data_IF_595349553018
#
_entry.id   IF_595349553018
#
_cell.length_a   1.000
_cell.length_b   1.000
_cell.length_c   1.000
_cell.angle_alpha   90.00
_cell.angle_beta   90.00
_cell.angle_gamma   90.00
#
_symmetry.space_group_name_H-M   'P 1'
#
loop_
_entity.id
_entity.type
_entity.pdbx_description
1 polymer ?
#
# COMPACT_ATOMS: atom_id res chain seq x y z
N UNK A 1 20.96 -16.89 -17.36
CA UNK A 1 21.45 -16.76 -16.63
C UNK A 1 20.77 -17.05 -15.14
N UNK A 2 21.58 -18.06 -14.39
CA UNK A 2 20.64 -18.04 -12.25
C UNK A 2 21.08 -17.14 -12.18
N UNK A 3 19.63 -16.62 -11.17
CA UNK A 3 19.54 -15.86 -9.79
C UNK A 3 21.06 -15.43 -9.29
N UNK A 4 21.57 -15.84 -8.71
CA UNK A 4 22.74 -16.24 -8.04
C UNK A 4 24.18 -15.71 -9.06
N UNK A 5 24.01 -15.54 -10.30
CA UNK A 5 25.27 -15.32 -11.35
C UNK A 5 24.95 -13.23 -11.49
N UNK A 6 24.12 -12.77 -10.95
CA UNK A 6 23.51 -11.58 -10.76
C UNK A 6 24.23 -10.47 -9.97
N UNK A 7 24.96 -9.34 -10.35
CA UNK A 7 25.89 -8.73 -8.97
C UNK A 7 24.85 -8.08 -8.11
N UNK A 8 23.54 -8.47 -8.10
CA UNK A 8 23.10 -8.09 -7.20
C UNK A 8 21.96 -8.73 -6.39
N UNK A 9 21.89 -8.35 -5.20
CA UNK A 9 20.48 -9.36 -4.41
C UNK A 9 19.02 -8.82 -4.60
N UNK A 10 18.35 -9.95 -5.10
CA UNK A 10 16.87 -10.60 -5.19
C UNK A 10 16.39 -9.96 -4.01
N UNK A 11 15.39 -9.46 -3.37
CA UNK A 11 14.72 -8.52 -2.00
C UNK A 11 14.25 -9.82 -2.14
N UNK A 12 13.48 -10.08 -0.75
CA UNK A 12 13.15 -11.36 0.38
C UNK A 12 12.64 -12.42 -0.37
N UNK A 13 14.31 -12.84 -0.08
CA UNK A 13 14.38 -14.08 -1.44
C UNK A 13 15.80 -15.17 -0.58
N UNK A 14 16.08 -16.25 -0.49
CA UNK A 14 17.26 -16.88 -0.45
C UNK A 14 17.88 -16.91 -2.05
N UNK A 15 18.88 -15.98 -2.52
CA UNK A 15 19.56 -15.65 -3.75
C UNK A 15 19.80 -17.24 -4.74
N UNK A 16 19.59 -18.56 -4.39
CA UNK A 16 19.77 -19.08 -4.90
C UNK A 16 17.86 -19.73 -5.12
N UNK A 17 17.12 -19.39 -4.16
CA UNK A 17 15.61 -20.05 -5.24
C UNK A 17 15.14 -19.20 -5.55
N UNK A 18 15.59 -17.70 -5.62
CA UNK A 18 14.98 -16.53 -6.55
C UNK A 18 14.92 -16.80 -7.61
N UNK A 19 13.66 -16.34 -8.12
CA UNK A 19 12.78 -16.46 -9.63
C UNK A 19 12.83 -15.78 -10.43
N UNK A 20 13.91 -14.65 -10.62
CA UNK A 20 13.42 -13.49 -11.60
C UNK A 20 12.73 -13.46 -12.96
N UNK A 21 11.72 -12.82 -13.18
CA UNK A 21 11.41 -13.13 -14.19
C UNK A 21 12.03 -11.44 -15.01
N UNK A 22 12.80 -11.71 -16.32
CA UNK A 22 12.75 -10.67 -17.43
C UNK A 22 11.73 -9.81 -18.06
N UNK A 23 11.58 -8.96 -17.39
CA UNK A 23 10.28 -8.49 -18.18
C UNK A 23 11.26 -7.66 -19.27
N UNK A 24 10.49 -7.38 -20.24
CA UNK A 24 10.70 -6.63 -21.78
C UNK A 24 9.72 -5.14 -22.04
N UNK A 25 8.98 -5.81 -21.76
CA UNK A 25 7.36 -4.16 -21.63
C UNK A 25 6.50 -4.95 -21.68
N UNK A 26 5.38 -3.96 -22.07
CA UNK A 26 4.15 -4.30 -21.64
C UNK A 26 3.19 -3.13 -22.05
N UNK A 27 1.90 -3.05 -22.10
CA UNK A 27 0.70 -2.46 -22.21
C UNK A 27 -1.16 -2.42 -21.30
N UNK A 28 -1.06 -1.50 -20.83
CA UNK A 28 -2.52 -1.87 -20.49
C UNK A 28 -2.00 -2.72 -18.81
N UNK A 29 -3.54 -3.48 -18.62
CA UNK A 29 -2.99 -4.73 -18.02
C UNK A 29 -2.26 -5.81 -17.95
N UNK A 30 -1.37 -5.41 -19.00
CA UNK A 30 -0.35 -6.45 -19.65
C UNK A 30 1.11 -6.37 -19.47
N UNK A 31 2.19 -7.73 -19.30
CA UNK A 31 3.24 -6.83 -19.33
C UNK A 31 3.87 -8.92 -20.15
N UNK A 32 5.42 -8.32 -20.86
CA UNK A 32 5.67 -9.74 -21.43
C UNK A 32 7.48 -9.72 -20.66
N UNK A 33 7.58 -11.20 -20.35
CA UNK A 33 8.88 -11.74 -20.23
C UNK A 33 9.51 -12.32 -21.67
N UNK A 34 10.54 -12.27 -21.01
CA UNK A 34 11.63 -12.76 -22.03
C UNK A 34 11.79 -14.54 -21.62
N UNK A 35 10.80 -15.59 -23.18
CA UNK A 35 10.77 -16.88 -22.67
C UNK A 35 9.42 -17.33 -22.42
N UNK A 36 8.66 -16.63 -21.35
CA UNK A 36 7.20 -17.10 -21.04
C UNK A 36 6.43 -16.25 -21.57
N UNK A 37 6.66 -14.99 -22.56
CA UNK A 37 5.64 -14.25 -22.96
C UNK A 37 4.88 -13.32 -22.37
N UNK A 38 3.53 -13.33 -22.80
CA UNK A 38 2.82 -12.58 -22.45
C UNK A 38 1.84 -12.79 -20.67
N UNK A 39 1.88 -11.84 -19.82
CA UNK A 39 1.17 -12.26 -18.28
C UNK A 39 0.14 -11.25 -18.65
N UNK A 40 -0.95 -11.52 -17.39
CA UNK A 40 -1.83 -10.94 -17.07
C UNK A 40 -1.39 -10.30 -16.12
N UNK A 41 -1.54 -9.25 -15.53
CA UNK A 41 -0.83 -8.38 -14.03
C UNK A 41 -2.35 -7.86 -13.69
N UNK A 42 -2.59 -9.35 -12.48
CA UNK A 42 -3.33 -8.73 -11.55
C UNK A 42 -3.00 -8.78 -9.91
N UNK A 43 -1.75 -8.14 -10.07
CA UNK A 43 -1.14 -8.01 -9.06
C UNK A 43 -0.63 -6.29 -8.95
N UNK A 44 -0.74 -5.72 -10.21
CA UNK A 44 -0.18 -4.29 -10.14
C UNK A 44 1.63 -4.11 -9.97
N UNK A 45 2.12 -5.40 -10.36
CA UNK A 45 3.70 -5.77 -9.91
C UNK A 45 3.63 -5.67 -8.82
N UNK A 46 4.23 -4.74 -7.98
CA UNK A 46 4.55 -4.35 -6.41
C UNK A 46 3.41 -3.40 -5.84
N UNK A 47 2.08 -3.75 -6.27
CA UNK A 47 0.88 -2.74 -6.29
C UNK A 47 0.74 -1.58 -6.72
N UNK A 48 2.12 -1.11 -7.47
CA UNK A 48 2.23 0.27 -7.97
C UNK A 48 2.10 0.57 -9.46
N UNK A 49 1.68 -0.46 -10.13
CA UNK A 49 1.26 -0.51 -11.78
C UNK A 49 -0.67 0.06 -12.16
N UNK A 50 -0.38 1.12 -11.10
CA UNK A 50 -2.00 1.26 -11.08
C UNK A 50 -2.42 1.91 -12.50
N UNK A 51 -1.64 2.54 -13.17
CA UNK A 51 -1.24 3.44 -14.39
C UNK A 51 -1.45 2.27 -15.44
N UNK A 52 -1.27 0.93 -15.21
CA UNK A 52 -0.81 -0.14 -16.15
C UNK A 52 0.60 -0.23 -16.62
N UNK A 53 0.77 -0.91 -17.91
CA UNK A 53 2.30 -0.77 -18.13
C UNK A 53 2.28 0.04 -19.34
N UNK A 54 3.34 0.64 -20.12
CA UNK A 54 3.59 1.01 -21.22
C UNK A 54 2.89 3.00 -21.74
N UNK A 55 3.09 3.13 -20.50
CA UNK A 55 2.60 4.69 -20.14
C UNK A 55 3.23 5.62 -20.63
N UNK A 56 3.03 6.16 -21.71
CA UNK A 56 3.52 6.94 -22.83
C UNK A 56 3.86 8.04 -22.35
N UNK A 57 2.59 9.04 -21.40
CA UNK A 57 2.58 10.76 -21.17
C UNK A 57 3.40 10.34 -20.15
N UNK A 58 3.71 9.79 -19.27
CA UNK A 58 4.27 9.64 -17.73
C UNK A 58 5.97 9.74 -18.43
N UNK A 59 6.22 8.83 -19.44
CA UNK A 59 7.65 8.70 -20.04
C UNK A 59 7.85 9.92 -20.70
N UNK A 60 7.10 10.68 -21.42
CA UNK A 60 7.30 12.11 -22.35
C UNK A 60 7.11 13.34 -21.23
N UNK A 61 6.65 13.16 -20.14
CA UNK A 61 6.91 14.19 -19.03
C UNK A 61 7.98 14.25 -18.28
N UNK A 62 8.98 12.93 -17.71
CA UNK A 62 9.67 12.28 -17.54
C UNK A 62 10.79 13.21 -18.59
N UNK A 63 11.08 12.86 -19.51
CA UNK A 63 11.56 13.44 -20.88
C UNK A 63 11.85 14.98 -21.37
N UNK A 64 10.41 15.61 -21.21
CA UNK A 64 10.44 17.12 -20.75
C UNK A 64 11.18 17.53 -19.68
N UNK A 65 11.40 16.83 -18.34
CA UNK A 65 11.70 17.41 -16.82
C UNK A 65 13.18 17.31 -17.04
N UNK A 66 14.26 16.62 -17.82
CA UNK A 66 15.13 16.24 -18.42
C UNK A 66 15.36 17.52 -18.96
N UNK A 67 15.03 17.92 -19.92
CA UNK A 67 15.41 19.29 -20.94
C UNK A 67 15.55 20.25 -20.07
N UNK A 68 14.57 20.75 -19.26
CA UNK A 68 14.41 21.84 -18.58
C UNK A 68 15.22 21.82 -16.99
N UNK A 69 14.89 21.03 -16.32
CA UNK A 69 15.80 20.78 -14.83
C UNK A 69 15.56 19.70 -14.37
N UNK A 70 16.81 19.34 -14.19
CA UNK A 70 16.89 17.75 -13.60
C UNK A 70 17.73 17.40 -12.34
N UNK A 71 18.89 18.77 -11.79
CA UNK A 71 19.27 18.67 -10.74
C UNK A 71 18.76 20.06 -9.83
N UNK A 72 18.73 19.90 -8.48
CA UNK A 72 18.33 20.88 -7.73
C UNK A 72 18.62 20.19 -6.30
N UNK A 73 18.23 21.64 -5.17
CA UNK A 73 18.60 21.15 -3.86
C UNK A 73 17.27 21.01 -3.23
N UNK A 74 17.26 19.92 -2.46
CA UNK A 74 16.13 19.59 -0.92
C UNK A 74 15.46 21.34 -1.32
N UNK A 75 15.74 22.34 -0.51
CA UNK A 75 14.94 23.70 -0.71
C UNK A 75 15.08 24.26 -1.70
N UNK A 76 15.31 23.59 -2.95
CA UNK A 76 14.96 24.45 -4.44
C UNK A 76 13.75 24.47 -4.22
N UNK A 77 13.44 25.83 -5.29
CA UNK A 77 11.83 26.07 -5.28
C UNK A 77 11.80 26.08 -7.13
N UNK A 78 10.91 24.87 -7.90
CA UNK A 78 10.27 24.88 -8.79
C UNK A 78 8.70 24.87 -9.44
N UNK A 79 8.45 25.24 -10.56
CA UNK A 79 7.35 25.33 -10.54
C UNK A 79 6.17 23.76 -10.40
N UNK A 80 6.59 22.62 -11.28
CA UNK A 80 6.17 21.64 -10.84
C UNK A 80 6.28 20.74 -9.39
N UNK A 81 7.26 21.32 -8.44
CA UNK A 81 7.17 20.69 -7.30
C UNK A 81 5.74 21.36 -6.45
N UNK A 82 6.14 23.06 -6.81
CA UNK A 82 4.47 23.36 -6.27
C UNK A 82 3.31 23.08 -6.45
N UNK A 83 3.21 22.25 -8.30
CA UNK A 83 2.07 21.99 -8.68
C UNK A 83 1.82 20.81 -8.24
N UNK A 84 2.77 19.75 -7.98
CA UNK A 84 2.09 18.46 -7.90
C UNK A 84 1.93 18.60 -6.09
N UNK A 85 2.72 19.37 -5.04
CA UNK A 85 1.91 19.88 -4.07
C UNK A 85 1.02 19.77 -3.57
N UNK A 86 0.01 21.81 -4.57
CA UNK A 86 -0.88 21.94 -4.62
C UNK A 86 -1.89 20.50 -5.48
N UNK A 87 -1.74 20.09 -6.14
CA UNK A 87 -2.54 18.28 -6.70
C UNK A 87 -2.98 17.68 -5.76
N UNK A 88 -2.15 17.23 -4.77
CA UNK A 88 -1.99 16.29 -4.09
C UNK A 88 -3.03 17.29 -2.62
N UNK A 89 -2.63 17.92 -2.08
CA UNK A 89 -3.66 18.53 -1.14
C UNK A 89 -4.75 18.59 -1.32
N UNK A 90 -5.32 19.31 -3.18
CA UNK A 90 -6.80 19.51 -3.21
C UNK A 90 -7.36 18.01 -3.50
N UNK A 91 -6.96 16.60 -3.38
CA UNK A 91 -7.50 15.76 -3.26
C UNK A 91 -7.43 15.12 -1.78
N UNK A 92 -6.68 16.06 -1.07
CA UNK A 92 -7.07 15.40 0.14
C UNK A 92 -7.98 15.97 1.12
N UNK A 93 -8.52 15.62 2.09
CA UNK A 93 -9.31 15.81 2.98
C UNK A 93 -9.33 17.63 3.57
N UNK A 94 -10.46 18.58 3.65
CA UNK A 94 -9.85 19.73 4.32
C UNK A 94 -9.35 19.70 5.36
N UNK A 95 -7.94 20.57 5.26
CA UNK A 95 -7.09 21.05 6.91
C UNK A 95 -5.81 20.59 6.46
N UNK A 96 -5.57 19.91 5.29
CA UNK A 96 -4.25 19.50 4.91
C UNK A 96 -3.72 20.84 4.71
N UNK A 97 -2.32 21.32 4.52
CA UNK A 97 -1.72 22.39 4.08
C UNK A 97 -0.29 22.40 3.64
N UNK A 98 0.24 21.09 3.86
CA UNK A 98 1.51 20.47 3.72
C UNK A 98 1.80 19.58 3.36
N UNK A 99 3.15 18.83 2.32
CA UNK A 99 3.49 18.11 1.67
C UNK A 99 4.69 17.88 2.16
N UNK A 100 5.37 16.91 2.36
CA UNK A 100 6.69 15.96 2.60
C UNK A 100 7.29 15.25 1.44
N UNK A 101 7.98 15.33 0.74
CA UNK A 101 8.47 14.75 -0.35
C UNK A 101 9.56 13.80 -0.23
N UNK A 102 9.21 12.29 -0.38
CA UNK A 102 10.25 11.32 -0.32
C UNK A 102 10.37 10.56 -1.55
N UNK A 103 11.57 9.35 -2.03
CA UNK A 103 11.24 8.61 -2.53
C UNK A 103 10.76 7.37 -2.57
N UNK A 104 10.10 7.03 -1.16
CA UNK A 104 9.10 5.77 -1.69
C UNK A 104 8.30 5.90 -0.18
N UNK A 105 7.76 4.62 -0.05
CA UNK A 105 6.68 4.48 1.08
C UNK A 105 7.26 4.26 2.40
N UNK A 106 8.47 3.72 2.50
CA UNK A 106 9.32 3.59 3.62
C UNK A 106 9.87 4.60 4.55
N UNK A 107 10.72 6.09 3.64
CA UNK A 107 10.64 6.81 4.06
C UNK A 107 9.60 7.71 4.39
N UNK A 108 8.88 7.63 3.55
CA UNK A 108 7.41 8.69 3.68
C UNK A 108 6.53 8.26 5.19
N UNK A 109 6.59 6.74 6.12
CA UNK A 109 6.48 6.24 6.90
C UNK A 109 7.07 6.47 8.22
N UNK A 110 8.55 6.63 7.58
CA UNK A 110 9.78 6.99 8.68
C UNK A 110 10.00 8.67 8.98
N UNK A 111 9.08 9.45 8.03
CA UNK A 111 8.89 11.04 7.92
C UNK A 111 7.77 11.47 8.97
N UNK A 112 7.28 10.10 9.16
CA UNK A 112 5.78 11.18 9.26
C UNK A 112 5.82 10.04 10.85
N UNK A 113 6.92 9.27 10.84
CA UNK A 113 6.91 8.99 12.20
C UNK A 113 7.75 10.05 13.04
N UNK A 114 8.88 10.77 12.46
CA UNK A 114 9.44 12.31 12.84
C UNK A 114 8.66 12.91 13.46
N UNK A 115 7.85 13.37 12.24
CA UNK A 115 6.98 14.29 12.57
C UNK A 115 5.90 13.99 14.03
N UNK A 116 5.55 13.29 14.33
CA UNK A 116 4.55 12.45 15.52
C UNK A 116 5.29 12.70 16.60
N UNK A 117 6.87 12.49 16.10
CA UNK A 117 7.32 12.21 17.70
C UNK A 117 7.92 13.95 18.20
N UNK A 118 7.96 15.09 16.85
CA UNK A 118 8.74 15.92 17.05
C UNK A 118 7.51 17.42 17.78
N UNK A 119 5.74 16.54 17.26
CA UNK A 119 5.18 17.30 17.46
C UNK A 119 4.37 17.41 18.95
N UNK A 120 4.54 15.90 19.19
CA UNK A 120 3.91 15.34 20.38
C UNK A 120 4.77 15.42 21.66
N UNK A 121 6.14 15.44 21.20
CA UNK A 121 6.91 14.74 22.29
C UNK A 121 7.28 13.83 23.02
N UNK A 122 6.35 12.47 22.42
CA UNK A 122 6.23 11.83 22.77
C UNK A 122 6.73 10.21 21.91
N UNK A 123 6.99 8.96 22.42
CA UNK A 123 8.28 8.60 21.61
C UNK A 123 7.90 6.67 21.32
N UNK A 124 6.21 6.66 21.61
CA UNK A 124 5.81 5.43 21.32
C UNK A 124 4.75 5.66 20.31
N UNK A 125 4.38 4.47 19.58
CA UNK A 125 3.94 3.95 18.42
C UNK A 125 3.02 3.17 18.88
N UNK A 126 1.91 3.17 17.95
CA UNK A 126 0.94 1.92 18.07
C UNK A 126 0.73 1.44 16.42
N UNK A 127 0.89 0.00 16.02
CA UNK A 127 0.13 -0.01 14.65
C UNK A 127 -0.55 -1.51 14.91
N UNK A 128 -0.95 -2.41 13.91
CA UNK A 128 -1.78 -3.62 14.21
C UNK A 128 -0.70 -4.99 13.53
N UNK A 129 -0.75 -6.29 14.27
CA UNK A 129 -0.07 -6.90 13.50
C UNK A 129 0.11 -7.48 12.32
N UNK A 130 -1.02 -7.68 11.52
CA UNK A 130 -0.77 -7.76 10.19
C UNK A 130 -0.62 -6.42 9.27
N UNK A 131 0.45 -5.94 9.26
CA UNK A 131 0.65 -4.56 8.59
C UNK A 131 1.42 -4.84 8.14
N UNK A 132 2.04 -3.90 6.37
CA UNK A 132 2.98 -3.95 6.31
C UNK A 132 3.52 -2.02 6.06
N UNK A 133 4.32 -1.62 6.56
CA UNK A 133 4.93 0.32 6.59
C UNK A 133 6.20 0.26 5.87
N UNK A 134 6.70 -0.65 5.61
CA UNK A 134 8.25 -0.51 4.90
C UNK A 134 9.40 -1.56 5.55
N UNK A 135 10.48 -1.29 5.00
CA UNK A 135 11.65 -2.26 5.41
C UNK A 135 13.11 -1.55 5.94
N UNK A 136 13.00 -0.05 6.29
CA UNK A 136 13.85 0.97 6.96
C UNK A 136 13.58 0.41 8.47
N UNK A 137 14.23 0.54 9.30
CA UNK A 137 14.22 0.13 10.49
C UNK A 137 12.78 0.74 11.32
N UNK A 138 12.91 2.26 11.10
CA UNK A 138 11.38 2.17 12.01
C UNK A 138 10.12 1.99 11.34
N UNK A 139 10.18 2.00 10.13
CA UNK A 139 8.76 1.41 9.56
C UNK A 139 8.65 -0.16 9.19
N UNK A 140 9.73 -0.53 9.37
CA UNK A 140 9.68 -2.55 9.70
C UNK A 140 9.53 -2.57 11.54
N UNK A 141 9.86 -1.72 12.42
CA UNK A 141 9.28 -1.57 13.43
C UNK A 141 8.21 -1.31 13.86
N UNK A 142 7.59 -0.49 12.91
CA UNK A 142 5.98 -0.30 12.88
C UNK A 142 4.94 -1.51 11.82
N UNK A 143 5.98 -2.38 11.32
CA UNK A 143 5.55 -3.68 10.52
C UNK A 143 5.01 -4.63 11.28
N UNK A 144 3.78 -5.65 11.24
CA UNK A 144 3.88 -6.49 12.45
C UNK A 144 3.57 -8.00 11.71
N UNK A 145 4.10 -8.05 10.59
CA UNK A 145 4.38 -8.93 9.24
C UNK A 145 5.33 -9.79 10.18
N UNK A 146 5.92 -11.34 9.39
CA UNK A 146 6.62 -11.96 9.80
C UNK A 146 7.88 -11.39 9.56
N UNK A 147 8.49 -10.55 8.40
CA UNK A 147 9.43 -9.53 8.40
C UNK A 147 10.10 -8.50 9.28
N UNK A 148 9.46 -8.25 10.77
CA UNK A 148 10.03 -7.77 11.61
C UNK A 148 10.65 -8.74 12.56
N UNK A 149 9.84 -9.88 13.47
CA UNK A 149 11.02 -10.80 13.76
C UNK A 149 11.88 -11.09 14.00
N UNK A 150 12.46 -11.23 12.80
CA UNK A 150 14.05 -11.82 11.81
C UNK A 150 14.55 -10.80 12.36
N UNK A 151 14.22 -9.52 11.95
CA UNK A 151 15.32 -8.54 12.19
C UNK A 151 15.41 -7.71 13.72
N UNK A 152 14.55 -8.30 15.04
CA UNK A 152 14.38 -7.42 16.01
C UNK A 152 15.42 -7.40 16.78
N UNK A 153 16.10 -6.39 17.65
CA UNK A 153 15.32 -5.32 18.08
C UNK A 153 15.74 -4.21 17.00
N UNK A 154 14.52 -3.86 16.44
CA UNK A 154 14.03 -2.81 15.08
C UNK A 154 14.00 -1.01 15.59
N UNK A 155 13.40 -1.20 16.72
CA UNK A 155 13.38 -0.24 17.38
C UNK A 155 12.62 0.06 18.76
N UNK A 156 12.50 0.85 19.56
CA UNK A 156 12.17 1.39 20.50
C UNK A 156 10.45 1.51 21.14
N UNK A 157 9.73 1.54 21.61
CA UNK A 157 8.25 2.00 21.51
C UNK A 157 7.63 1.58 20.40
N UNK A 158 7.39 1.10 19.38
CA UNK A 158 6.45 0.22 18.26
C UNK A 158 5.68 -1.20 19.62
N UNK A 159 4.48 -0.80 19.83
CA UNK A 159 3.46 -1.46 20.07
C UNK A 159 2.42 -2.23 19.07
N UNK A 160 2.22 -3.29 19.17
CA UNK A 160 0.95 -3.81 18.57
C UNK A 160 0.14 -4.74 18.82
N UNK A 161 -1.10 -4.00 17.86
CA UNK A 161 -2.84 -4.27 18.67
C UNK A 161 -3.25 -5.41 17.37
N UNK A 162 -4.07 -6.18 18.12
CA UNK A 162 -4.37 -7.08 17.12
C UNK A 162 -5.21 -6.73 15.78
N UNK A 163 -5.64 -7.25 14.86
CA UNK A 163 -6.52 -7.51 13.62
C UNK A 163 -8.21 -7.24 14.04
N UNK A 164 -8.72 -6.33 13.59
CA UNK A 164 -10.32 -5.56 13.85
C UNK A 164 -11.32 -6.78 13.10
N UNK A 165 -10.63 -8.31 13.23
CA UNK A 165 -11.49 -9.18 12.39
C UNK A 165 -10.92 -10.47 13.27
N UNK A 166 -11.60 -11.74 13.09
CA UNK A 166 -11.05 -13.04 13.20
C UNK A 166 -10.06 -13.39 11.86
N UNK A 167 -9.05 -13.96 12.37
CA UNK A 167 -7.94 -14.31 11.37
C UNK A 167 -6.76 -15.29 11.64
N UNK A 168 -6.75 -16.18 11.30
CA UNK A 168 -6.08 -17.44 11.37
C UNK A 168 -4.41 -16.77 11.94
N UNK A 169 -4.09 -17.42 13.28
CA UNK A 169 -2.28 -17.00 13.38
C UNK A 169 -1.18 -18.27 12.19
N UNK A 170 -0.34 -18.06 12.34
CA UNK A 170 0.80 -18.39 11.87
C UNK A 170 0.46 -20.20 12.12
N UNK A 171 0.35 -20.42 12.85
CA UNK A 171 0.57 -21.56 13.84
C UNK A 171 -0.95 -22.44 13.70
N UNK A 172 -1.64 -21.89 12.77
CA UNK A 172 -3.14 -22.25 12.56
C UNK A 172 -4.46 -22.33 13.96
N UNK A 173 -4.03 -21.48 14.28
CA UNK A 173 -5.26 -20.80 16.08
C UNK A 173 -5.91 -19.75 14.99
N UNK A 174 -6.88 -19.36 15.78
CA UNK A 174 -7.21 -18.55 15.81
C UNK A 174 -7.44 -17.16 16.81
N UNK A 175 -7.39 -15.58 15.75
CA UNK A 175 -7.44 -14.61 16.71
C UNK A 175 -8.88 -14.37 17.68
N UNK A 176 -8.88 -14.22 18.57
CA UNK A 176 -10.58 -13.92 19.35
C UNK A 176 -11.02 -12.95 18.74
N UNK A 177 -12.20 -13.10 17.69
CA UNK A 177 -13.17 -11.71 17.91
C UNK A 177 -13.02 -10.87 18.69
N UNK A 178 -13.03 -9.82 17.94
CA UNK A 178 -12.75 -7.74 18.70
C UNK A 178 -11.91 -7.60 19.36
N UNK A 179 -10.92 -8.75 19.49
CA UNK A 179 -9.69 -8.22 20.01
C UNK A 179 -8.38 -6.88 19.31
N UNK A 180 -8.75 -6.72 18.64
CA UNK A 180 -8.62 -5.47 17.53
C UNK A 180 -9.44 -4.42 17.18
N UNK A 181 -10.51 -4.34 17.91
CA UNK A 181 -11.43 -3.57 17.92
C UNK A 181 -11.24 -2.06 18.23
N UNK A 182 -11.93 -0.86 17.78
CA UNK A 182 -11.33 0.24 18.26
C UNK A 182 -10.84 0.56 19.35
N UNK A 183 -12.31 -0.23 20.66
CA UNK A 183 -12.20 -0.07 21.67
C UNK A 183 -10.93 -0.64 22.32
N UNK A 184 -10.20 -2.09 22.05
CA UNK A 184 -9.64 -2.87 22.56
C UNK A 184 -8.45 -1.90 22.16
N UNK A 185 -7.97 -1.31 21.13
CA UNK A 185 -7.27 0.01 20.89
C UNK A 185 -6.63 0.84 21.46
N UNK A 186 -8.09 1.60 21.80
CA UNK A 186 -8.34 2.63 22.71
C UNK A 186 -7.61 2.00 24.58
N UNK A 187 -8.40 0.76 24.78
CA UNK A 187 -7.60 -0.50 25.87
C UNK A 187 -6.40 0.08 25.91
N UNK A 188 -5.32 -0.51 25.23
CA UNK A 188 -3.98 -0.58 24.63
C UNK A 188 -3.51 0.60 24.83
N UNK A 189 -3.95 2.08 24.35
CA UNK A 189 -3.49 3.26 24.04
C UNK A 189 -3.25 3.47 26.23
N UNK A 190 -4.39 3.16 26.66
CA UNK A 190 -4.11 3.27 28.20
C UNK A 190 -3.27 2.42 28.86
N UNK A 191 -3.53 1.26 28.70
CA UNK A 191 -2.63 0.62 29.45
C UNK A 191 -1.05 0.76 28.92
N UNK A 192 -0.60 1.42 27.62
CA UNK A 192 0.61 1.75 27.45
C UNK A 192 1.13 3.14 27.41
N UNK A 193 0.12 3.70 28.32
CA UNK A 193 0.42 4.68 29.30
C UNK A 193 0.51 6.00 27.80
N UNK A 194 -1.19 6.20 27.86
CA UNK A 194 -1.45 6.93 26.36
C UNK A 194 -0.99 8.64 26.09
N UNK A 195 0.31 9.22 27.43
CA UNK A 195 0.87 10.20 27.59
C UNK A 195 2.13 10.12 26.63
N UNK A 196 1.99 8.78 26.43
CA UNK A 196 3.90 8.19 25.69
C UNK A 196 3.57 7.72 24.11
N UNK A 197 2.42 8.01 23.44
CA UNK A 197 2.07 7.47 22.24
C UNK A 197 1.83 8.96 21.39
N UNK A 198 3.18 8.47 20.47
CA UNK A 198 3.14 10.07 19.30
C UNK A 198 1.96 10.01 18.48
N UNK A 199 1.64 8.59 17.59
CA UNK A 199 0.67 8.00 16.44
C UNK A 199 0.68 6.60 16.62
N UNK A 200 -1.06 6.35 16.19
CA UNK A 200 -1.17 5.41 15.52
C UNK A 200 -1.41 5.54 13.80
N UNK A 201 -0.41 4.03 13.16
CA UNK A 201 -0.12 3.98 11.86
C UNK A 201 -1.10 3.05 11.74
N UNK A 202 -1.80 3.29 10.79
CA UNK A 202 -3.01 1.86 10.15
C UNK A 202 -3.07 2.34 8.84
N UNK A 203 -3.25 1.01 8.24
CA UNK A 203 -3.26 1.11 6.70
C UNK A 203 -4.90 1.03 6.84
N UNK A 204 -5.50 2.03 5.83
CA UNK A 204 -6.84 1.53 5.47
C UNK A 204 -7.42 0.32 5.61
N UNK A 205 -6.72 -0.38 4.42
CA UNK A 205 -7.20 -1.94 3.95
C UNK A 205 -5.74 -2.62 4.38
N UNK A 206 -4.71 -3.27 5.10
CA UNK A 206 -4.15 -4.35 4.98
C UNK A 206 -3.96 -4.87 3.37
N UNK A 207 -3.36 -4.33 2.51
CA UNK A 207 -3.17 -4.91 1.29
C UNK A 207 -2.69 -6.13 1.34
N UNK A 208 -1.25 -5.96 1.72
CA UNK A 208 -0.03 -7.19 1.36
C UNK A 208 -0.70 -8.38 2.76
N UNK A 209 -1.36 -8.21 3.48
CA UNK A 209 -2.21 -9.34 4.06
C UNK A 209 -2.94 -9.87 4.09
N UNK A 210 -3.99 -9.30 2.87
CA UNK A 210 -4.77 -10.46 2.49
C UNK A 210 -6.66 -9.11 2.63
N UNK A 211 -5.95 -7.82 2.39
CA UNK A 211 -7.69 -7.10 1.83
C UNK A 211 -8.05 -7.53 3.11
N UNK A 212 -7.00 -6.95 4.15
CA UNK A 212 -8.52 -7.11 5.66
C UNK A 212 -9.18 -5.38 5.61
N UNK A 213 -10.58 -5.57 5.30
CA UNK A 213 -11.39 -4.91 5.22
C UNK A 213 -12.30 -4.50 6.54
N UNK A 214 -12.17 -3.93 7.22
CA UNK A 214 -12.36 -3.68 8.53
C UNK A 214 -14.11 -3.70 8.93
N UNK A 215 -14.47 -3.37 9.82
CA UNK A 215 -15.98 -3.45 10.19
C UNK A 215 -16.32 -1.75 10.14
N UNK A 216 -17.70 -1.39 10.02
CA UNK A 216 -18.39 -0.24 9.96
C UNK A 216 -17.67 0.52 11.13
N UNK A 217 -17.76 1.93 11.33
CA UNK A 217 -17.07 2.54 12.35
C UNK A 217 -15.64 2.36 13.01
N UNK A 218 -15.57 1.22 12.35
CA UNK A 218 -13.61 0.72 13.05
C UNK A 218 -12.50 1.90 12.39
N UNK A 219 -13.00 3.08 11.54
CA UNK A 219 -11.97 4.10 11.09
C UNK A 219 -12.30 5.50 12.33
N UNK A 220 -13.69 5.78 12.41
CA UNK A 220 -13.94 6.58 13.26
C UNK A 220 -13.65 6.20 14.49
N UNK A 221 -13.96 5.05 14.86
CA UNK A 221 -13.27 4.62 16.68
C UNK A 221 -11.80 4.93 16.63
N UNK A 222 -10.90 4.90 15.69
CA UNK A 222 -9.70 4.88 15.78
C UNK A 222 -9.61 6.08 16.18
N UNK A 223 -10.19 7.39 15.56
CA UNK A 223 -10.38 8.86 15.31
C UNK A 223 -10.33 9.18 16.65
N UNK A 224 -11.62 8.82 16.76
CA UNK A 224 -11.95 9.26 18.15
C UNK A 224 -11.12 8.76 19.50
N UNK A 225 -10.20 7.52 19.74
CA UNK A 225 -9.41 6.77 20.54
C UNK A 225 -8.24 8.05 20.44
N UNK A 226 -7.82 8.24 19.10
CA UNK A 226 -6.64 9.45 19.12
C UNK A 226 -6.72 10.77 19.41
N UNK A 227 -8.43 11.07 19.14
CA UNK A 227 -8.49 12.48 19.88
C UNK A 227 -8.77 12.40 21.52
N UNK A 228 -9.08 11.24 21.91
CA UNK A 228 -9.24 11.11 23.05
C UNK A 228 -7.97 11.57 23.95
N UNK A 229 -7.16 11.15 23.43
CA UNK A 229 -5.28 10.94 24.24
C UNK A 229 -4.34 11.70 23.29
N UNK A 230 -4.64 12.98 22.28
CA UNK A 230 -3.80 13.66 21.71
C UNK A 230 -3.03 13.24 20.72
N UNK A 231 -3.27 11.98 20.54
CA UNK A 231 -2.20 10.93 19.50
C UNK A 231 -3.02 11.04 18.25
N UNK A 232 -1.77 11.27 17.72
CA UNK A 232 -1.63 11.49 16.14
C UNK A 232 -2.11 10.41 15.15
N UNK A 233 -3.41 10.21 14.28
CA UNK A 233 -3.17 9.34 13.29
C UNK A 233 -2.89 9.04 12.18
N UNK A 234 -2.29 8.26 11.77
CA UNK A 234 -1.22 8.27 10.48
C UNK A 234 -2.10 7.55 9.59
N UNK A 235 -2.75 7.82 8.59
CA UNK A 235 -3.58 6.73 7.39
C UNK A 235 -2.07 6.49 6.52
N UNK A 236 -1.65 5.42 6.79
CA UNK A 236 -0.89 4.28 5.58
C UNK A 236 -1.47 3.82 4.32
N UNK A 237 -1.67 5.25 2.92
CA UNK A 237 -2.20 5.11 1.89
C UNK A 237 -1.14 4.86 0.96
N UNK A 238 0.14 4.14 1.40
CA UNK A 238 0.92 3.89 0.21
C UNK A 238 0.32 2.95 -0.91
N UNK A 239 -0.24 1.78 -0.30
CA UNK A 239 -0.89 0.52 -1.21
C UNK A 239 -2.31 1.17 -1.73
N UNK A 240 -2.83 1.50 -0.46
CA UNK A 240 -4.48 2.00 -0.51
C UNK A 240 -4.72 3.26 -1.56
N UNK A 241 -4.05 4.21 -1.80
CA UNK A 241 -4.07 5.28 -2.35
C UNK A 241 -4.23 5.74 -3.75
N UNK A 242 -4.58 6.04 -4.35
CA UNK A 242 -4.67 7.07 -5.78
C UNK A 242 -5.89 5.96 -6.80
N UNK A 243 -6.76 5.80 -6.03
CA UNK A 243 -8.13 5.01 -6.68
C UNK A 243 -7.96 3.37 -5.74
N UNK A 244 -6.82 2.86 -5.64
CA UNK A 244 -7.46 1.61 -5.20
C UNK A 244 -8.28 0.66 -4.66
N UNK A 245 -8.80 1.67 -3.76
CA UNK A 245 -10.44 1.32 -3.10
C UNK A 245 -11.17 2.14 -3.82
N UNK A 246 -11.31 2.60 -4.75
CA UNK A 246 -12.48 3.36 -5.36
C UNK A 246 -12.69 4.86 -4.83
N UNK A 247 -11.42 5.35 -3.75
CA UNK A 247 -11.37 6.46 -3.37
C UNK A 247 -9.92 6.91 -3.51
N UNK A 248 -9.35 8.47 -3.39
CA UNK A 248 -8.45 9.43 -3.70
C UNK A 248 -7.54 8.03 -2.62
N UNK A 249 -7.36 8.41 -1.40
CA UNK A 249 -6.69 7.74 -0.30
C UNK A 249 -6.96 6.38 0.47
N UNK A 250 -8.26 6.14 0.15
CA UNK A 250 -8.67 5.32 0.35
C UNK A 250 -9.46 4.75 1.59
N UNK A 251 -8.41 5.92 2.61
CA UNK A 251 -9.29 5.39 4.25
C UNK A 251 -11.15 6.05 3.95
N UNK A 252 -11.30 7.29 2.83
CA UNK A 252 -12.82 7.84 3.06
C UNK A 252 -14.17 6.66 2.38
N UNK A 253 -12.66 5.33 2.22
CA UNK A 253 -14.17 4.51 1.57
C UNK A 253 -14.49 3.42 3.23
N UNK A 254 -13.85 3.97 4.48
CA UNK A 254 -14.05 3.30 5.38
C UNK A 254 -14.68 4.55 6.23
N UNK A 255 -15.35 5.87 6.50
CA UNK A 255 -15.37 6.27 7.56
C UNK A 255 -15.26 7.96 6.98
N UNK A 256 -15.84 9.33 7.77
CA UNK A 256 -15.72 10.79 7.71
C UNK A 256 -14.70 11.18 8.52
N UNK A 257 -13.71 10.31 8.88
CA UNK A 257 -12.90 10.85 9.85
C UNK A 257 -11.45 10.89 9.14
N UNK A 258 -10.94 12.14 8.95
CA UNK A 258 -9.59 12.93 8.76
C UNK A 258 -8.50 12.42 9.80
N UNK A 259 -7.47 11.67 9.18
CA UNK A 259 -6.30 11.33 9.85
C UNK A 259 -5.34 12.88 9.69
N UNK A 260 -4.35 12.62 10.74
CA UNK A 260 -3.42 13.55 10.86
C UNK A 260 -2.07 13.84 9.81
N UNK A 261 -1.97 12.57 9.95
CA UNK A 261 -0.78 12.55 8.07
C UNK A 261 -1.45 11.12 7.07
N UNK A 262 -1.45 11.58 6.13
CA UNK A 262 -1.10 10.69 5.07
C UNK A 262 0.02 10.41 4.49
N UNK A 263 0.22 8.68 4.79
CA UNK A 263 1.47 8.53 3.89
C UNK A 263 1.61 7.82 2.51
N UNK A 264 1.67 8.10 1.42
CA UNK A 264 1.58 7.69 -0.17
C UNK A 264 3.04 7.63 -0.61
N UNK A 265 2.95 6.49 -1.86
CA UNK A 265 3.69 6.08 -3.05
C UNK A 265 2.83 5.21 -3.98
N UNK A 266 3.75 4.64 -4.43
CA UNK A 266 3.37 3.82 -5.32
C UNK A 266 2.43 4.43 -6.35
N UNK A 267 0.99 4.08 -6.39
CA UNK A 267 0.45 5.33 -7.50
C UNK A 267 0.59 6.49 -7.39
N UNK A 268 1.28 6.68 -6.76
CA UNK A 268 1.75 8.56 -6.89
C UNK A 268 1.84 8.70 -8.25
N UNK A 269 3.03 8.01 -8.54
CA UNK A 269 3.53 7.91 -9.96
C UNK A 269 3.28 6.62 -10.33
N UNK A 270 2.07 5.77 -10.55
CA UNK A 270 1.85 4.79 -11.13
C UNK A 270 3.38 3.71 -11.20
N UNK A 271 4.31 3.70 -10.18
CA UNK A 271 5.40 3.26 -10.28
C UNK A 271 6.49 3.32 -11.30
N UNK A 272 6.36 4.51 -12.86
CA UNK A 272 6.98 5.31 -13.52
C UNK A 272 8.64 5.92 -12.56
N UNK A 273 8.38 6.18 -11.47
CA UNK A 273 9.32 6.96 -10.51
C UNK A 273 9.78 6.47 -9.55
N UNK A 274 10.45 6.73 -8.70
CA UNK A 274 10.39 6.63 -6.90
C UNK A 274 10.06 8.39 -6.65
N UNK A 275 8.77 7.90 -5.74
CA UNK A 275 8.14 9.08 -5.28
C UNK A 275 7.50 8.62 -4.28
N UNK A 276 7.38 9.18 -3.10
CA UNK A 276 6.31 8.99 -2.08
C UNK A 276 6.11 10.59 -1.03
N UNK A 277 5.42 10.52 -0.25
CA UNK A 277 5.32 12.12 0.16
C UNK A 277 4.55 11.91 1.58
N UNK A 278 4.43 12.60 2.59
CA UNK A 278 3.71 12.89 3.68
C UNK A 278 2.74 14.27 3.33
N UNK A 279 1.65 13.94 3.53
CA UNK A 279 0.69 14.94 3.59
C UNK A 279 0.39 15.35 5.00
N UNK A 280 0.46 16.60 5.33
CA UNK A 280 0.57 16.54 6.43
C UNK A 280 -0.59 18.06 7.43
N UNK A 281 -1.58 17.85 8.18
CA UNK A 281 -2.85 18.34 8.16
C UNK A 281 -1.99 19.74 8.74
N UNK A 282 -3.06 20.91 8.96
CA UNK A 282 -2.49 22.50 9.36
C UNK A 282 -2.30 21.92 11.04
N UNK A 283 -2.90 21.38 11.74
CA UNK A 283 -2.92 21.20 12.92
C UNK A 283 -1.40 21.04 13.68
N UNK A 284 -1.16 19.76 12.59
CA UNK A 284 0.16 19.41 13.05
C UNK A 284 1.38 20.21 12.27
N UNK A 285 1.19 20.83 11.28
CA UNK A 285 2.26 21.76 10.43
C UNK A 285 2.76 22.92 11.06
N UNK A 286 1.54 23.98 11.62
CA UNK A 286 1.60 24.90 12.33
C UNK A 286 3.04 25.18 13.62
N UNK A 287 2.94 23.51 13.73
CA UNK A 287 4.19 23.29 14.89
C UNK A 287 5.52 23.55 14.33
N UNK A 288 5.51 23.49 13.22
CA UNK A 288 6.86 24.15 12.04
C UNK A 288 7.14 25.59 11.96
N UNK A 289 6.25 25.85 12.40
CA UNK A 289 6.04 27.63 11.89
C UNK A 289 7.17 28.17 12.45
N UNK A 290 7.40 27.76 13.67
CA UNK A 290 8.71 28.14 14.65
C UNK A 290 9.31 26.85 15.48
N UNK A 291 9.23 25.85 15.05
CA UNK A 291 10.37 25.12 15.43
C UNK A 291 10.63 24.33 14.06
N UNK A 292 12.23 23.81 14.77
CA UNK A 292 12.97 23.33 13.41
C UNK A 292 12.26 21.90 12.87
N UNK A 293 12.21 21.75 11.68
CA UNK A 293 11.63 20.39 11.33
C UNK A 293 12.96 19.60 11.24
N UNK A 294 13.69 18.59 12.10
CA UNK A 294 14.66 17.78 11.47
C UNK A 294 14.42 16.30 10.70
N UNK A 295 13.97 16.84 9.75
CA UNK A 295 13.69 16.32 8.86
C UNK A 295 14.04 16.86 7.10
N UNK A 296 14.34 15.61 6.34
CA UNK A 296 15.04 15.94 4.96
C UNK A 296 15.94 14.85 4.29
N UNK A 297 15.76 14.92 3.23
CA UNK A 297 16.54 13.39 1.84
C UNK A 297 17.13 14.49 0.94
N UNK A 298 18.40 13.97 0.52
CA UNK A 298 18.96 14.44 -0.34
C UNK A 298 18.38 14.79 -1.89
N UNK A 299 17.06 13.91 -2.61
CA UNK A 299 16.58 13.67 -3.42
C UNK A 299 14.89 14.32 -2.97
N UNK A 300 14.82 14.95 -2.18
CA UNK A 300 13.32 15.37 -1.29
C UNK A 300 12.47 16.20 -3.01
N UNK A 301 11.46 16.14 -3.43
CA UNK A 301 11.24 16.73 -4.29
C UNK A 301 11.53 16.83 -5.74
N UNK A 302 12.20 15.38 -5.87
CA UNK A 302 13.66 15.38 -7.15
C UNK A 302 12.49 15.54 -8.66
N UNK A 303 13.19 16.33 -9.31
CA UNK A 303 11.98 16.67 -10.75
C UNK A 303 11.81 15.87 -11.58
N UNK A 304 12.50 14.38 -11.66
CA UNK A 304 11.91 13.61 -12.17
C UNK A 304 11.10 12.74 -11.70
N UNK A 305 10.72 12.42 -10.48
CA UNK A 305 9.42 11.94 -9.89
C UNK A 305 8.52 12.76 -9.44
N UNK A 306 8.95 14.06 -9.64
CA UNK A 306 7.33 14.83 -9.04
C UNK A 306 7.22 15.13 -10.94
N UNK A 307 8.01 15.00 -11.76
CA UNK A 307 7.30 15.25 -13.19
C UNK A 307 6.40 14.09 -13.35
N UNK A 308 6.71 12.93 -13.15
CA UNK A 308 6.15 11.52 -13.40
C UNK A 308 4.75 12.26 -12.01
N UNK A 309 4.52 12.15 -11.18
CA UNK A 309 3.61 12.16 -10.05
C UNK A 309 2.53 13.22 -10.72
N UNK A 310 3.44 14.81 -11.20
CA UNK A 310 2.46 15.15 -11.96
C UNK A 310 1.36 15.25 -12.92
N UNK A 311 2.21 14.19 -13.63
CA UNK A 311 1.33 13.45 -15.14
C UNK A 311 0.52 12.69 -14.24
N UNK A 312 0.75 11.99 -13.56
CA UNK A 312 0.26 10.49 -13.08
C UNK A 312 -0.95 11.01 -12.63
N UNK A 313 -1.10 12.11 -11.91
CA UNK A 313 -2.61 13.17 -11.40
C UNK A 313 -3.40 13.23 -12.58
N UNK A 314 -2.82 13.87 -13.69
CA UNK A 314 -3.70 14.80 -14.49
C UNK A 314 -4.39 13.70 -15.29
N UNK A 315 -3.57 12.18 -15.34
CA UNK A 315 -4.39 10.79 -16.01
C UNK A 315 -5.15 10.07 -14.92
N UNK A 316 -4.78 10.59 -13.79
CA UNK A 316 -6.19 9.45 -12.97
C UNK A 316 -7.32 10.91 -12.99
N UNK A 317 -7.12 12.22 -13.39
CA UNK A 317 -8.24 12.77 -13.37
C UNK A 317 -9.01 12.75 -14.65
N UNK A 318 -8.08 13.29 -15.64
CA UNK A 318 -8.57 13.14 -17.32
C UNK A 318 -9.39 11.71 -17.44
N UNK A 319 -8.80 10.79 -16.85
CA UNK A 319 -9.68 9.32 -17.44
C UNK A 319 -10.39 8.63 -16.63
N UNK A 320 -10.70 9.65 -15.19
CA UNK A 320 -11.30 9.46 -14.26
C UNK A 320 -11.03 7.75 -13.20
N UNK A 321 -9.48 7.55 -13.50
CA UNK A 321 -9.59 6.00 -12.93
C UNK A 321 -10.17 5.50 -11.42
N UNK A 322 -10.25 6.95 -10.37
CA UNK A 322 -10.70 6.47 -9.24
C UNK A 322 -12.44 6.01 -9.14
N UNK A 323 -13.18 6.71 -10.26
CA UNK A 323 -14.72 6.50 -10.14
C UNK A 323 -14.81 5.09 -10.87
N UNK A 324 -13.36 5.11 -11.83
CA UNK A 324 -13.80 3.54 -12.91
C UNK A 324 -13.70 2.50 -12.17
N UNK A 325 -12.49 2.66 -10.82
CA UNK A 325 -12.30 1.84 -10.11
C UNK A 325 -13.22 1.09 -9.29
N UNK A 326 -13.65 2.31 -8.37
CA UNK A 326 -15.04 1.99 -7.79
C UNK A 326 -16.07 1.22 -8.46
N UNK A 327 -16.44 1.43 -9.84
CA UNK A 327 -17.36 0.77 -10.23
C UNK A 327 -16.95 -0.59 -11.06
N UNK A 328 -15.45 -0.78 -11.89
CA UNK A 328 -14.94 -1.79 -12.01
C UNK A 328 -14.74 -2.77 -10.90
N UNK A 329 -14.56 -2.24 -9.77
CA UNK A 329 -14.71 -2.78 -8.06
C UNK A 329 -15.78 -3.90 -8.03
N UNK A 330 -16.78 -3.26 -8.23
CA UNK A 330 -18.29 -3.92 -8.26
C UNK A 330 -18.10 -5.31 -9.09
N UNK A 331 -17.86 -5.08 -10.35
CA UNK A 331 -17.60 -6.23 -10.85
C UNK A 331 -16.73 -7.33 -10.42
N UNK A 332 -15.52 -6.73 -10.33
CA UNK A 332 -14.44 -7.46 -9.61
C UNK A 332 -15.11 -8.53 -8.38
N UNK A 333 -16.19 -7.36 -7.36
CA UNK A 333 -16.15 -8.54 -6.16
C UNK A 333 -17.61 -9.24 -6.43
N UNK A 334 -18.55 -9.03 -7.49
CA UNK A 334 -18.80 -10.14 -8.04
C UNK A 334 -18.39 -11.76 -8.48
N UNK A 335 -17.29 -11.10 -9.35
CA UNK A 335 -16.68 -12.52 -9.79
C UNK A 335 -15.78 -12.98 -8.70
N UNK A 336 -14.90 -12.00 -7.87
CA UNK A 336 -14.60 -12.84 -6.44
C UNK A 336 -15.26 -13.56 -5.77
N UNK A 337 -16.54 -13.26 -5.39
CA UNK A 337 -17.81 -14.01 -4.91
C UNK A 337 -17.95 -15.32 -5.53
N UNK A 338 -18.48 -14.96 -6.66
CA UNK A 338 -18.46 -16.42 -7.74
C UNK A 338 -17.98 -17.15 -7.84
N UNK A 339 -16.21 -16.95 -7.64
CA UNK A 339 -15.32 -17.63 -7.55
C UNK A 339 -15.14 -18.66 -6.00
N UNK A 340 -15.78 -17.87 -5.19
CA UNK A 340 -16.20 -18.78 -3.64
C UNK A 340 -16.86 -19.48 -4.04
N UNK A 341 -18.33 -18.80 -4.39
CA UNK A 341 -19.45 -20.22 -4.66
C UNK A 341 -19.24 -21.31 -5.13
N UNK A 342 -18.25 -21.41 -5.74
CA UNK A 342 -17.87 -22.52 -7.35
C UNK A 342 -16.85 -23.58 -6.13
N UNK A 343 -16.06 -22.98 -5.54
CA UNK A 343 -15.16 -23.18 -4.49
C UNK A 343 -14.96 -23.26 -3.35
N UNK A 344 -16.47 -23.54 -2.67
CA UNK A 344 -16.29 -23.18 -0.70
C UNK A 344 -15.70 -24.04 0.13
N UNK A 345 -15.28 -25.00 -0.40
CA UNK A 345 -14.14 -25.73 0.66
C UNK A 345 -12.79 -25.54 0.75
N UNK A 346 -12.40 -25.40 -0.73
CA UNK A 346 -11.39 -24.48 -0.89
C UNK A 346 -11.01 -23.44 -0.65
N UNK A 347 -12.12 -21.92 -0.75
CA UNK A 347 -12.07 -20.73 -0.72
C UNK A 347 -13.04 -20.15 0.37
N UNK A 348 -12.67 -20.41 1.74
CA UNK A 348 -13.23 -20.65 3.06
C UNK A 348 -13.74 -19.37 3.04
N UNK A 349 -12.40 -18.27 2.61
CA UNK A 349 -12.92 -16.44 2.94
C UNK A 349 -12.61 -15.74 1.87
N UNK A 350 -12.82 -14.92 0.91
CA UNK A 350 -12.99 -13.60 -0.21
C UNK A 350 -13.00 -12.30 0.74
N UNK A 351 -12.26 -11.48 -0.03
CA UNK A 351 -12.57 -9.85 0.42
C UNK A 351 -12.46 -9.27 -0.61
N UNK A 352 -12.90 -7.91 -1.07
CA UNK A 352 -12.46 -7.36 -1.61
C UNK A 352 -13.05 -5.90 -1.18
N UNK A 353 -12.46 -4.73 -1.50
CA UNK A 353 -13.04 -3.21 -1.68
C UNK A 353 -11.80 -2.36 -2.82
N UNK A 354 -12.95 -1.86 -3.89
CA UNK A 354 -12.31 -1.54 -5.24
C UNK A 354 -11.77 -2.46 -5.91
N UNK A 355 -11.07 -2.04 -6.63
CA UNK A 355 -10.14 -2.91 -7.13
C UNK A 355 -8.76 -3.61 -6.09
N UNK A 356 -8.93 -3.98 -4.94
CA UNK A 356 -7.82 -4.54 -3.99
C UNK A 356 -9.25 -6.04 -3.79
N UNK A 357 -8.26 -7.38 -3.66
CA UNK A 357 -8.97 -8.36 -3.17
C UNK A 357 -8.12 -9.50 -2.87
N UNK A 358 -8.75 -10.09 -1.60
CA UNK A 358 -7.70 -11.61 -1.71
C UNK A 358 -8.82 -12.51 -1.54
N UNK A 359 -8.71 -13.91 -1.59
CA UNK A 359 -9.00 -15.04 -1.29
C UNK A 359 -7.94 -16.13 -0.43
N UNK A 360 -8.13 -16.68 0.84
CA UNK A 360 -7.47 -17.70 1.09
C UNK A 360 -7.39 -19.38 0.73
N UNK A 361 -6.94 -20.16 0.75
CA UNK A 361 -6.96 -21.34 0.26
C UNK A 361 -7.02 -22.78 1.78
N UNK A 362 -7.58 -22.95 1.67
CA UNK A 362 -8.04 -24.14 2.49
C UNK A 362 -6.87 -25.20 2.31
N UNK A 363 -6.39 -26.15 3.41
CA UNK A 363 -5.66 -26.94 2.94
C UNK A 363 -4.14 -26.97 3.39
N UNK A 364 -3.28 -27.83 3.05
CA UNK A 364 -1.74 -27.90 3.43
C UNK A 364 -0.93 -27.27 2.43
N UNK A 365 0.52 -26.74 2.98
CA UNK A 365 1.14 -26.27 1.99
C UNK A 365 1.64 -26.58 0.70
N UNK A 366 1.24 -27.89 0.61
CA UNK A 366 1.80 -28.65 -1.03
C UNK A 366 0.21 -28.13 -1.46
N UNK A 367 -0.67 -28.09 -1.06
CA UNK A 367 -1.54 -27.49 -2.04
C UNK A 367 -1.58 -26.76 -2.44
N UNK A 368 -1.71 -25.62 -1.20
CA UNK A 368 -1.11 -24.04 -1.41
C UNK A 368 0.00 -23.80 -2.50
N UNK A 369 1.22 -24.86 -2.55
CA UNK A 369 2.35 -24.43 -3.12
C UNK A 369 1.47 -24.66 -5.14
N UNK A 370 1.15 -26.16 -5.16
CA UNK A 370 0.30 -26.27 -6.55
C UNK A 370 -0.35 -25.07 -7.08
N UNK A 371 -1.51 -24.61 -6.27
CA UNK A 371 -2.15 -23.73 -6.99
C UNK A 371 -1.40 -22.16 -7.20
N UNK A 372 -0.74 -22.03 -6.33
CA UNK A 372 0.21 -21.40 -6.66
C UNK A 372 1.42 -20.83 -8.01
N UNK A 373 1.53 -22.61 -7.98
CA UNK A 373 2.58 -22.94 -9.30
C UNK A 373 1.34 -22.89 -10.65
N UNK A 374 0.49 -23.62 -10.40
CA UNK A 374 -0.76 -23.34 -11.67
C UNK A 374 -1.39 -21.90 -11.56
N UNK A 375 -1.40 -21.10 -11.18
CA UNK A 375 -1.54 -19.53 -11.33
C UNK A 375 -0.54 -18.86 -11.80
N UNK A 376 0.90 -19.56 -11.79
CA UNK A 376 2.13 -18.81 -12.32
C UNK A 376 2.11 -19.55 -14.25
N UNK A 377 1.81 -20.76 -14.12
CA UNK A 377 1.79 -21.60 -15.07
C UNK A 377 0.87 -21.10 -16.00
N UNK A 378 -0.45 -20.29 -15.46
CA UNK A 378 -1.47 -19.74 -16.34
C UNK A 378 -1.00 -18.11 -16.54
N UNK A 379 0.55 -18.08 -16.44
CA UNK A 379 0.67 -16.65 -16.28
C UNK A 379 0.07 -15.82 -15.96
N UNK A 380 -0.38 -15.68 -15.12
CA UNK A 380 -1.39 -14.50 -14.00
C UNK A 380 -0.36 -14.39 -12.83
N UNK A 381 0.23 -12.87 -13.14
CA UNK A 381 1.16 -12.31 -12.11
C UNK A 381 -0.27 -11.92 -10.72
N UNK A 382 0.20 -12.58 -9.53
CA UNK A 382 -0.67 -11.86 -8.26
C UNK A 382 0.55 -12.52 -7.15
N UNK A 383 0.19 -11.73 -5.83
CA UNK A 383 0.21 -11.80 -5.22
C UNK A 383 0.10 -12.76 -3.69
N UNK A 384 1.02 -13.67 -3.52
CA UNK A 384 1.36 -14.72 -2.58
C UNK A 384 1.97 -14.50 -1.54
N UNK A 385 0.53 -14.19 0.00
CA UNK A 385 1.00 -14.57 1.46
C UNK A 385 0.94 -15.74 1.53
N UNK A 386 2.07 -16.48 1.90
CA UNK A 386 2.65 -17.83 2.08
C UNK A 386 1.80 -18.23 3.64
N UNK A 387 2.07 -16.89 4.57
CA UNK A 387 1.89 -16.83 6.00
C UNK A 387 0.79 -17.49 6.45
N UNK A 388 -0.47 -16.78 5.47
CA UNK A 388 -1.96 -17.15 5.70
C UNK A 388 -1.93 -17.68 4.70
N UNK A 389 -1.46 -18.12 3.79
CA UNK A 389 -2.23 -19.23 2.45
C UNK A 389 -3.30 -17.99 1.83
N UNK A 390 -3.04 -17.02 1.29
CA UNK A 390 -3.72 -15.91 0.96
C UNK A 390 -3.33 -15.74 -0.51
N UNK A 391 -4.14 -15.50 -1.62
CA UNK A 391 -3.72 -15.09 -2.93
C UNK A 391 -4.15 -13.57 -2.75
N UNK A 392 -3.73 -12.06 -3.34
CA UNK A 392 -3.76 -10.99 -3.09
C UNK A 392 -4.09 -10.93 -4.69
N UNK A 393 -5.24 -9.88 -4.75
CA UNK A 393 -5.14 -9.45 -6.47
C UNK A 393 -5.63 -7.71 -6.37
N UNK A 394 -4.58 -7.51 -7.08
CA UNK A 394 -4.74 -5.91 -7.41
C UNK A 394 -4.58 -5.28 -8.78
N UNK A 395 -5.66 -5.66 -9.42
CA UNK A 395 -5.56 -5.55 -11.41
C UNK A 395 -5.07 -3.86 -10.88
N UNK A 396 -4.48 -3.46 -12.34
CA UNK A 396 -4.53 -1.68 -12.56
C UNK A 396 -5.55 -1.25 -12.76
N UNK A 397 -5.55 -0.10 -12.47
CA UNK A 397 -6.91 0.75 -12.81
C UNK A 397 -7.47 0.46 -13.93
N UNK A 398 -6.61 0.75 -15.12
CA UNK A 398 -6.87 0.65 -16.29
C UNK A 398 -7.21 -0.70 -17.04
N UNK A 399 -7.39 -1.50 -16.49
CA UNK A 399 -8.54 -3.27 -16.67
C UNK A 399 -9.54 -2.33 -17.50
N UNK A 400 -9.50 -3.71 -18.66
CA UNK A 400 -10.89 -3.36 -19.12
C UNK A 400 -11.88 -4.92 -17.98
N UNK A 401 -12.79 -4.45 -17.80
CA UNK A 401 -13.83 -5.53 -17.88
C UNK A 401 -13.34 -7.42 -18.65
N UNK A 402 -13.18 -7.02 -19.80
CA UNK A 402 -12.46 -8.21 -20.87
C UNK A 402 -10.88 -8.63 -19.69
N UNK A 403 -9.82 -7.87 -19.51
CA UNK A 403 -9.08 -8.55 -18.47
C UNK A 403 -9.64 -8.85 -17.42
N UNK A 404 -10.08 -8.39 -16.64
CA UNK A 404 -11.33 -9.42 -15.56
C UNK A 404 -11.48 -10.30 -15.77
N UNK A 405 -12.58 -10.83 -16.80
CA UNK A 405 -12.90 -11.93 -17.23
C UNK A 405 -12.34 -13.07 -17.63
N UNK A 406 -11.42 -12.77 -18.03
CA UNK A 406 -10.09 -13.27 -18.55
C UNK A 406 -9.25 -13.73 -16.97
N UNK A 407 -8.36 -13.08 -16.14
CA UNK A 407 -7.84 -13.34 -15.16
C UNK A 407 -8.85 -13.86 -14.37
N UNK A 408 -10.14 -14.08 -13.93
CA UNK A 408 -10.91 -14.58 -13.42
C UNK A 408 -11.36 -16.47 -13.84
N UNK A 409 -11.12 -16.34 -15.28
CA UNK A 409 -11.33 -17.51 -15.96
C UNK A 409 -10.08 -17.77 -15.95
N UNK A 410 -8.46 -17.52 -16.02
CA UNK A 410 -7.40 -18.11 -15.39
C UNK A 410 -7.39 -18.67 -13.99
N UNK A 411 -7.64 -17.82 -12.87
CA UNK A 411 -7.93 -18.01 -11.11
C UNK A 411 -8.80 -19.61 -11.81
N UNK A 412 -10.01 -19.45 -12.28
CA UNK A 412 -10.90 -20.67 -11.77
C UNK A 412 -10.42 -21.70 -12.68
N UNK A 413 -9.40 -21.83 -13.84
CA UNK A 413 -8.49 -23.30 -14.48
C UNK A 413 -7.53 -23.63 -13.41
N UNK A 414 -6.73 -22.74 -12.64
CA UNK A 414 -5.48 -22.81 -11.87
C UNK A 414 -6.34 -23.97 -10.50
N UNK A 415 -7.14 -23.72 -10.05
CA UNK A 415 -8.16 -23.70 -8.72
C UNK A 415 -8.95 -25.04 -8.66
N UNK A 416 -9.00 -25.73 -10.25
CA UNK A 416 -9.54 -26.96 -10.22
C UNK A 416 -8.58 -27.94 -10.52
N UNK A 417 -7.49 -27.24 -10.73
CA UNK A 417 -5.94 -28.62 -11.05
C UNK A 417 -5.85 -29.07 -9.85
#
# INVERSE_FOLDING_TARGET
MKAEEHPFFFTWSAQKKAAPMEITGGQGAWFETKGEGRWLDFGSLSYQANLGHGQKRIGEAIKRQVDELLLTVPSGLYPAKTELAKALLAKAPAGFSKVFFTLGGAEAVENALKIARLVTGRHKTISRYRSYHGATMGALALSGDYRRPVLEPVSVGAVHVLDCFESRLPGGGTVVEGGGSAEAVAQTMELEGARTIAALFVEPVPGQNGCLVPPAGYWDGLRAACDAHGTLLVADCVLNGFGRLGTYYGFESLGAASPDLITVSKGITGGYAPLGAVLVHERVARHFDEQVLYAGLTFYGHPLGVAAGLEALRIYDEEDLVARARTLGESFARSLAHLQDAHPALLPRTRSRGLLGAFEIAGDDARFSAITKALHDARLYVHVNKQFKTIVLAPPLVSTEADLAEGFARLERALAS
#
